data_IF_358312125650
#
_entry.id   IF_358312125650
#
_cell.length_a   1.000
_cell.length_b   1.000
_cell.length_c   1.000
_cell.angle_alpha   90.00
_cell.angle_beta   90.00
_cell.angle_gamma   90.00
#
_symmetry.space_group_name_H-M   'P 1'
#
loop_
_entity.id
_entity.type
_entity.pdbx_description
1 polymer ?
#
# COMPACT_ATOMS: atom_id res chain seq x y z
N UNK A 1 7.71 -6.66 21.35
CA UNK A 1 8.75 -5.89 20.90
C UNK A 1 7.93 -4.89 19.52
N UNK A 2 7.89 -6.20 18.63
CA UNK A 2 7.40 -5.59 17.22
C UNK A 2 5.72 -5.13 17.68
N UNK A 3 5.09 -5.77 18.17
CA UNK A 3 3.58 -5.13 18.89
C UNK A 3 3.86 -3.90 19.55
N UNK A 4 4.52 -3.64 20.16
CA UNK A 4 4.65 -2.29 20.70
C UNK A 4 5.14 -1.24 19.91
N UNK A 5 5.83 -1.47 19.32
CA UNK A 5 6.43 -0.35 17.68
C UNK A 5 5.05 -0.41 17.04
N UNK A 6 4.31 -1.14 16.48
CA UNK A 6 3.10 -1.49 15.45
C UNK A 6 2.06 -0.43 16.29
N UNK A 7 1.92 -0.52 17.39
CA UNK A 7 0.61 -0.15 18.25
C UNK A 7 1.17 1.36 18.76
N UNK A 8 1.83 2.07 18.38
CA UNK A 8 2.31 3.74 18.39
C UNK A 8 1.86 4.23 16.96
N UNK A 9 1.58 3.23 15.65
CA UNK A 9 1.07 3.94 14.32
C UNK A 9 -0.28 2.94 14.18
N UNK A 10 -0.81 2.66 15.07
CA UNK A 10 -2.11 1.41 14.73
C UNK A 10 -3.22 2.33 13.65
N UNK A 11 -3.66 3.22 14.55
CA UNK A 11 -4.43 4.07 14.04
C UNK A 11 -3.91 4.79 12.09
N UNK A 12 -2.96 5.01 12.21
CA UNK A 12 -2.14 5.62 11.02
C UNK A 12 -1.92 4.32 10.10
N UNK A 13 -1.86 3.31 10.49
CA UNK A 13 -2.06 2.17 9.98
C UNK A 13 -3.18 1.81 9.47
N UNK A 14 -4.22 1.86 10.33
CA UNK A 14 -5.77 1.91 9.43
C UNK A 14 -6.00 2.67 8.30
N UNK A 15 -5.56 4.09 8.42
CA UNK A 15 -5.49 5.12 7.76
C UNK A 15 -4.93 4.78 6.58
N UNK A 16 -3.80 4.32 6.41
CA UNK A 16 -2.65 3.50 4.96
C UNK A 16 -3.51 2.48 4.46
N UNK A 17 -4.32 1.63 5.13
CA UNK A 17 -5.26 0.74 4.51
C UNK A 17 -5.91 1.35 3.50
N UNK A 18 -6.89 2.36 4.32
CA UNK A 18 -8.21 2.92 3.65
C UNK A 18 -7.80 3.61 2.26
N UNK A 19 -6.54 4.15 3.01
CA UNK A 19 -5.99 4.56 1.59
C UNK A 19 -5.34 4.04 0.23
N UNK A 20 -4.91 3.01 0.54
CA UNK A 20 -4.57 2.24 0.07
C UNK A 20 -5.62 1.27 -0.83
N UNK A 21 -6.85 0.95 -0.58
CA UNK A 21 -8.09 0.63 -1.14
C UNK A 21 -8.39 1.82 -1.96
N UNK A 22 -8.74 2.81 -1.73
CA UNK A 22 -9.24 4.09 -2.18
C UNK A 22 -8.10 4.53 -3.36
N UNK A 23 -7.36 4.54 -3.36
CA UNK A 23 -6.07 4.40 -4.87
C UNK A 23 -6.39 3.35 -5.66
N UNK A 24 -6.59 1.80 -5.38
CA UNK A 24 -6.55 0.72 -6.22
C UNK A 24 -8.05 0.60 -6.75
N UNK A 25 -9.01 1.48 -6.53
CA UNK A 25 -10.42 1.01 -6.77
C UNK A 25 -10.45 1.48 -8.40
N UNK A 26 -10.67 0.51 -8.87
CA UNK A 26 -10.41 0.41 -10.56
C UNK A 26 -11.30 -0.08 -10.82
N UNK A 27 -11.78 -0.24 -12.18
CA UNK A 27 -13.23 -0.68 -13.37
C UNK A 27 -12.30 -2.14 -13.76
N UNK A 28 -10.52 -2.09 -14.18
CA UNK A 28 -10.16 -3.37 -14.25
C UNK A 28 -9.88 -3.88 -13.16
N UNK A 29 -10.30 -5.30 -13.32
CA UNK A 29 -10.39 -6.50 -11.61
C UNK A 29 -9.29 -6.32 -11.28
N UNK A 30 -7.70 -6.19 -12.51
CA UNK A 30 -6.37 -6.80 -11.65
C UNK A 30 -6.22 -5.77 -11.18
N UNK A 31 -6.59 -5.12 -10.90
CA UNK A 31 -6.08 -3.34 -10.00
C UNK A 31 -6.29 -3.35 -8.88
N UNK A 32 -7.58 -3.81 -8.77
CA UNK A 32 -8.42 -4.02 -7.43
C UNK A 32 -7.87 -5.13 -6.63
N UNK A 33 -7.63 -6.24 -7.18
CA UNK A 33 -6.55 -7.39 -6.60
C UNK A 33 -5.86 -7.34 -6.19
N UNK A 34 -5.21 -6.06 -6.73
CA UNK A 34 -3.50 -5.79 -5.79
C UNK A 34 -3.65 -4.90 -4.34
N UNK A 35 -5.00 -4.36 -4.57
CA UNK A 35 -5.28 -3.29 -3.33
C UNK A 35 -5.56 -4.32 -2.28
N UNK A 36 -6.43 -5.53 -2.72
CA UNK A 36 -6.70 -6.19 -2.18
C UNK A 36 -4.89 -7.55 -1.39
N UNK A 37 -5.12 -7.42 -2.41
CA UNK A 37 -3.07 -8.17 -2.11
C UNK A 37 -2.43 -7.30 -0.86
N UNK A 38 -1.91 -6.48 -1.42
CA UNK A 38 -1.08 -5.08 -0.43
C UNK A 38 -1.48 -5.48 0.71
N UNK A 39 -2.83 -5.45 1.35
CA UNK A 39 -3.77 -4.99 2.76
C UNK A 39 -3.57 -6.54 3.25
N UNK A 40 -4.01 -7.55 2.49
CA UNK A 40 -4.56 -8.83 3.38
C UNK A 40 -2.72 -9.51 2.87
N UNK A 41 -1.73 -8.94 2.46
CA UNK A 41 -0.53 -9.60 2.65
C UNK A 41 0.16 -9.46 3.99
N UNK A 42 -0.16 -10.37 5.03
CA UNK A 42 0.05 -10.17 6.17
C UNK A 42 1.24 -10.24 6.44
N UNK A 43 2.28 -9.69 5.62
CA UNK A 43 3.57 -9.15 6.48
C UNK A 43 3.96 -8.08 7.46
N UNK A 44 4.83 -7.44 7.86
CA UNK A 44 4.87 -6.54 8.96
C UNK A 44 4.87 -5.30 8.64
N UNK A 45 4.65 -5.69 7.43
CA UNK A 45 4.37 -3.57 7.18
C UNK A 45 4.90 -2.86 7.33
N UNK A 46 6.69 -3.28 7.56
CA UNK A 46 7.70 -2.31 8.46
C UNK A 46 8.50 -1.04 7.75
N UNK A 47 7.42 -0.89 5.97
CA UNK A 47 7.97 0.16 5.22
C UNK A 47 7.22 1.08 5.60
N UNK A 48 5.53 1.09 5.82
CA UNK A 48 4.78 2.06 6.21
C UNK A 48 4.89 2.40 7.46
N UNK A 49 5.26 1.23 8.47
CA UNK A 49 5.63 1.39 9.91
C UNK A 49 6.66 2.79 9.84
N UNK A 50 8.05 2.48 9.52
CA UNK A 50 8.94 3.28 9.74
C UNK A 50 8.60 4.75 9.24
N UNK A 51 7.83 5.04 7.94
CA UNK A 51 7.57 6.11 7.18
C UNK A 51 6.85 7.18 8.08
N UNK A 52 5.58 6.52 8.98
CA UNK A 52 4.76 6.84 10.01
C UNK A 52 5.52 7.15 11.18
N UNK A 53 6.67 6.41 11.96
CA UNK A 53 7.37 7.25 12.78
C UNK A 53 7.99 8.09 12.57
N UNK A 54 8.70 8.31 11.38
CA UNK A 54 9.42 8.78 10.85
C UNK A 54 9.35 10.54 11.02
N UNK A 55 7.78 10.56 10.32
CA UNK A 55 6.97 11.35 10.33
C UNK A 55 6.88 12.12 11.47
N UNK A 56 6.17 11.38 12.61
CA UNK A 56 5.72 11.68 13.61
C UNK A 56 7.19 12.24 14.67
N UNK A 57 8.26 11.32 14.28
CA UNK A 57 9.50 12.00 15.24
C UNK A 57 10.09 13.34 14.68
N UNK A 58 9.68 13.90 13.46
CA UNK A 58 9.82 15.24 12.86
C UNK A 58 8.72 16.12 12.71
N UNK A 59 7.86 15.75 13.65
CA UNK A 59 6.50 16.48 14.32
C UNK A 59 5.68 16.93 13.44
N UNK A 60 5.12 15.45 12.08
CA UNK A 60 4.25 16.19 11.17
C UNK A 60 2.84 16.59 11.78
N UNK A 61 2.27 17.50 11.37
CA UNK A 61 0.66 17.24 11.55
C UNK A 61 -0.21 17.56 10.61
N UNK A 62 0.29 16.69 9.89
CA UNK A 62 -0.74 16.79 8.07
C UNK A 62 -0.73 15.25 7.69
N UNK A 63 -1.81 15.27 6.75
CA UNK A 63 -1.96 13.83 6.20
C UNK A 63 -1.18 13.26 5.61
N UNK A 64 -0.14 14.34 4.84
CA UNK A 64 1.06 13.65 4.26
C UNK A 64 1.70 12.18 4.34
N UNK A 65 2.24 11.82 5.49
CA UNK A 65 2.84 10.55 5.74
C UNK A 65 2.05 9.62 5.39
N UNK A 66 0.57 9.60 5.48
CA UNK A 66 -0.28 8.47 5.13
C UNK A 66 -0.10 8.06 3.60
N UNK A 67 -0.42 9.32 2.82
CA UNK A 67 -0.31 9.04 1.27
C UNK A 67 1.56 8.68 1.17
N UNK A 68 2.13 9.28 2.05
CA UNK A 68 4.00 8.58 1.26
C UNK A 68 3.97 6.98 1.66
N UNK A 69 3.48 6.80 2.78
CA UNK A 69 3.48 4.92 3.13
C UNK A 69 2.87 4.53 2.79
N UNK A 70 1.98 4.76 2.07
CA UNK A 70 1.34 3.84 0.93
C UNK A 70 1.95 3.71 -0.61
N UNK A 71 2.05 5.30 -0.60
CA UNK A 71 3.52 5.26 -2.14
C UNK A 71 4.50 4.37 -2.37
N UNK A 72 4.93 4.29 -0.62
CA UNK A 72 6.48 3.31 -0.77
C UNK A 72 6.23 2.10 -0.43
N UNK A 73 4.64 1.58 -0.19
CA UNK A 73 4.14 0.40 -0.24
C UNK A 73 3.76 -0.18 -2.12
N UNK A 74 3.76 0.74 -2.25
CA UNK A 74 2.84 0.47 -3.80
C UNK A 74 4.53 0.37 -4.69
N UNK A 75 5.12 1.18 -4.48
CA UNK A 75 6.77 0.34 -5.32
C UNK A 75 7.31 -0.55 -4.71
N UNK A 76 7.05 -0.66 -3.50
CA UNK A 76 7.40 -1.80 -3.18
C UNK A 76 6.92 -3.32 -3.95
N UNK A 77 5.43 -3.47 -3.36
CA UNK A 77 4.56 -4.25 -4.17
C UNK A 77 5.27 -4.52 -5.75
N UNK A 78 4.75 -3.19 -6.45
CA UNK A 78 5.50 -3.73 -7.85
C UNK A 78 6.75 -4.09 -8.50
N UNK A 79 8.02 -3.71 -7.20
CA UNK A 79 9.07 -4.05 -7.81
C UNK A 79 9.28 -5.57 -6.97
N UNK A 80 8.69 -5.76 -6.58
CA UNK A 80 8.61 -7.56 -5.79
C UNK A 80 7.95 -8.27 -6.53
N UNK A 81 6.85 -7.95 -7.09
CA UNK A 81 5.77 -8.49 -8.21
C UNK A 81 6.74 -9.41 -9.11
N UNK A 82 6.33 -10.74 -9.15
CA UNK A 82 7.15 -11.39 -10.16
C UNK A 82 6.79 -10.74 -11.43
N UNK A 83 7.80 -10.92 -12.69
CA UNK A 83 8.05 -10.85 -13.44
C UNK A 83 6.89 -11.11 -14.29
N UNK A 84 6.30 -12.38 -14.46
CA UNK A 84 5.07 -13.23 -15.02
C UNK A 84 4.18 -12.87 -15.16
N UNK A 85 3.56 -11.73 -13.54
CA UNK A 85 2.06 -10.89 -13.60
C UNK A 85 2.15 -9.81 -14.10
N UNK A 86 3.00 -8.64 -14.08
CA UNK A 86 3.43 -7.65 -14.75
C UNK A 86 2.51 -7.34 -16.47
N UNK A 87 2.89 -9.02 -17.13
CA UNK A 87 2.51 -9.35 -18.45
C UNK A 87 0.65 -9.27 -18.31
N UNK A 88 -0.16 -9.91 -16.94
CA UNK A 88 -1.62 -9.79 -17.12
C UNK A 88 -1.66 -8.60 -16.65
N UNK A 89 -1.53 -7.83 -16.04
CA UNK A 89 -1.75 -6.56 -16.01
C UNK A 89 -1.46 -5.73 -17.46
N UNK A 90 -0.82 -5.72 -18.32
CA UNK A 90 -0.98 -5.10 -19.46
C UNK A 90 -1.66 -5.61 -20.38
N UNK A 91 -1.94 -7.17 -20.49
CA UNK A 91 -3.07 -7.64 -21.14
C UNK A 91 -4.74 -8.08 -20.53
N UNK A 92 -4.78 -7.48 -19.09
CA UNK A 92 -6.09 -7.04 -18.85
C UNK A 92 -6.47 -6.02 -18.91
N UNK A 93 -5.89 -5.10 -18.86
CA UNK A 93 -6.14 -3.41 -19.43
C UNK A 93 -5.88 -3.58 -20.76
N UNK A 94 -5.84 -4.03 -21.95
CA UNK A 94 -6.19 -4.41 -23.19
C UNK A 94 -7.79 -5.49 -23.92
N UNK A 95 -8.35 -5.84 -22.79
CA UNK A 95 -9.66 -6.68 -22.85
C UNK A 95 -10.93 -5.69 -22.26
N UNK A 96 -10.53 -4.44 -21.81
CA UNK A 96 -11.71 -3.30 -21.23
C UNK A 96 -11.97 -2.81 -22.68
N UNK A 97 -12.09 -2.06 -23.93
CA UNK A 97 -12.19 -2.03 -24.81
C UNK A 97 -12.38 -2.91 -26.10
N UNK A 98 -13.51 -3.61 -25.36
CA UNK A 98 -14.07 -4.47 -26.98
C UNK A 98 -15.37 -4.18 -26.53
#
# INVERSE_FOLDING_TARGET
MYQAIRNAVNDDMDAVDHYIVEQLHSQVPLVENIGHYIVDAGGKRLRPILVLLAARCCGSETPAPIALASVIEFIHTATSAPRRRSRYVVTAARQTHG
#
